data_IF_553556369042
#
_entry.id   IF_553556369042
#
_cell.length_a   1.000
_cell.length_b   1.000
_cell.length_c   1.000
_cell.angle_alpha   90.00
_cell.angle_beta   90.00
_cell.angle_gamma   90.00
#
_symmetry.space_group_name_H-M   'P 1'
#
loop_
_entity.id
_entity.type
_entity.pdbx_description
1 polymer ?
#
# COMPACT_ATOMS: atom_id res chain seq x y z
N UNK A 1 -17.74 -20.97 -1.92
CA UNK A 1 -16.85 -20.05 -2.87
C UNK A 1 -17.21 -18.69 -2.78
N UNK A 2 -18.79 -18.05 -2.98
CA UNK A 2 -18.77 -16.97 -3.18
C UNK A 2 -17.87 -16.24 -2.25
N UNK A 3 -18.17 -16.45 -0.89
CA UNK A 3 -17.11 -15.61 0.12
C UNK A 3 -15.94 -15.59 -0.36
N UNK A 4 -15.28 -16.27 -0.82
CA UNK A 4 -13.57 -16.38 -1.34
C UNK A 4 -13.59 -15.23 -2.79
N UNK A 5 -14.31 -15.58 -3.40
CA UNK A 5 -14.19 -14.38 -4.45
C UNK A 5 -14.80 -13.12 -4.00
N UNK A 6 -15.95 -13.25 -3.27
CA UNK A 6 -15.91 -11.51 -2.93
C UNK A 6 -14.48 -10.67 -1.85
N UNK A 7 -14.27 -11.83 -1.25
CA UNK A 7 -12.72 -11.52 -0.28
C UNK A 7 -11.60 -10.82 -1.51
N UNK A 8 -11.52 -11.54 -2.49
CA UNK A 8 -10.87 -11.51 -3.55
C UNK A 8 -10.64 -10.45 -4.41
N UNK A 9 -12.04 -9.55 -4.71
CA UNK A 9 -12.42 -8.20 -5.13
C UNK A 9 -12.14 -7.03 -4.42
N UNK A 10 -12.45 -7.39 -2.93
CA UNK A 10 -12.03 -6.43 -1.52
C UNK A 10 -10.40 -6.25 -1.96
N UNK A 11 -9.96 -7.05 -2.05
CA UNK A 11 -8.44 -7.21 -1.73
C UNK A 11 -7.73 -6.60 -2.72
N UNK A 12 -8.50 -6.69 -4.09
CA UNK A 12 -7.78 -6.17 -5.55
C UNK A 12 -8.11 -4.65 -5.37
N UNK A 13 -9.39 -4.30 -5.08
CA UNK A 13 -9.70 -2.89 -4.98
C UNK A 13 -8.64 -1.95 -3.53
N UNK A 14 -8.56 -2.84 -2.51
CA UNK A 14 -7.26 -2.31 -1.48
C UNK A 14 -6.32 -2.14 -2.25
N UNK A 15 -5.73 -2.95 -2.99
CA UNK A 15 -3.96 -3.10 -3.49
C UNK A 15 -4.23 -2.01 -4.49
N UNK A 16 -5.04 -1.42 -5.13
CA UNK A 16 -5.26 -0.08 -6.17
C UNK A 16 -4.79 0.57 -5.40
N UNK A 17 -5.97 0.91 -4.43
CA UNK A 17 -6.04 2.07 -3.86
C UNK A 17 -4.42 2.67 -3.03
N UNK A 18 -4.44 1.58 -2.55
CA UNK A 18 -2.99 1.45 -1.73
C UNK A 18 -1.96 1.70 -2.76
N UNK A 19 -1.64 1.50 -3.87
CA UNK A 19 -0.86 1.62 -5.16
C UNK A 19 -0.91 3.15 -5.39
N UNK A 20 -2.02 3.79 -5.67
CA UNK A 20 -2.20 5.17 -5.80
C UNK A 20 -1.70 5.84 -5.00
N UNK A 21 -2.07 5.67 -3.66
CA UNK A 21 -1.55 6.23 -1.80
C UNK A 21 0.01 6.06 -2.54
N UNK A 22 0.54 4.91 -2.48
CA UNK A 22 1.81 5.34 -2.69
C UNK A 22 2.61 6.25 -3.67
N UNK A 23 1.96 6.05 -5.12
CA UNK A 23 2.22 7.16 -5.84
C UNK A 23 2.15 8.63 -5.58
N UNK A 24 0.93 8.39 -5.06
CA UNK A 24 0.87 10.20 -4.31
C UNK A 24 1.68 11.06 -3.48
N UNK A 25 2.16 9.61 -2.42
CA UNK A 25 3.06 9.83 -1.72
C UNK A 25 4.43 9.99 -2.55
N UNK A 26 5.05 9.80 -2.80
CA UNK A 26 6.13 9.37 -3.14
C UNK A 26 6.00 10.94 -4.29
N UNK A 27 5.22 11.37 -4.86
CA UNK A 27 4.99 12.79 -5.33
C UNK A 27 5.01 13.91 -4.40
N UNK A 28 4.40 13.63 -3.36
CA UNK A 28 4.30 14.86 -2.11
C UNK A 28 5.93 14.96 -1.61
N UNK A 29 6.70 13.81 -1.27
CA UNK A 29 7.86 13.91 -1.14
C UNK A 29 8.65 14.51 -2.03
N UNK A 30 9.16 14.49 -3.57
CA UNK A 30 9.85 14.99 -4.14
C UNK A 30 9.64 16.63 -4.08
N UNK A 31 8.11 16.87 -4.28
CA UNK A 31 7.51 18.05 -4.14
C UNK A 31 8.09 18.98 -2.68
N UNK A 32 8.55 18.03 -1.39
CA UNK A 32 8.76 18.28 -0.16
C UNK A 32 10.41 19.05 -0.75
N UNK A 33 10.97 18.16 -1.40
CA UNK A 33 12.30 18.23 -1.26
C UNK A 33 12.61 19.30 -2.35
N UNK A 34 11.93 19.38 -3.45
CA UNK A 34 12.03 20.47 -3.83
C UNK A 34 11.84 21.74 -3.69
N UNK A 35 11.11 21.99 -2.73
CA UNK A 35 10.88 23.14 -1.80
C UNK A 35 11.57 23.77 -0.87
N UNK A 36 11.56 22.80 -0.83
CA UNK A 36 13.08 22.90 0.23
C UNK A 36 14.57 23.18 -0.81
N UNK A 37 14.82 22.40 -1.21
CA UNK A 37 16.04 22.96 -2.16
C UNK A 37 15.62 24.34 -2.77
N UNK A 38 14.67 24.56 -2.89
CA UNK A 38 14.13 26.25 -3.17
C UNK A 38 14.42 27.14 -2.41
N UNK A 39 14.61 26.74 -1.36
CA UNK A 39 14.65 27.49 0.01
C UNK A 39 13.36 28.07 0.32
N UNK A 40 12.01 27.16 0.00
CA UNK A 40 10.31 27.84 -0.08
C UNK A 40 9.25 26.99 0.78
N UNK A 41 10.41 25.74 1.26
CA UNK A 41 9.79 25.15 3.10
C UNK A 41 10.88 24.61 3.65
N UNK A 42 10.55 24.75 4.91
CA UNK A 42 11.57 23.39 5.98
C UNK A 42 11.81 22.26 5.80
N UNK A 43 12.94 21.74 5.97
CA UNK A 43 13.17 20.50 6.05
C UNK A 43 12.24 19.39 6.85
N UNK A 44 11.91 20.14 7.91
CA UNK A 44 10.73 19.16 9.07
C UNK A 44 9.39 18.88 7.43
N UNK A 45 8.97 19.68 7.03
CA UNK A 45 7.79 19.41 5.95
C UNK A 45 8.52 18.36 4.67
N UNK A 46 9.86 18.11 4.45
CA UNK A 46 10.47 16.78 3.92
C UNK A 46 10.56 15.43 4.49
N UNK A 47 10.70 15.70 6.29
CA UNK A 47 10.59 14.74 7.04
C UNK A 47 9.03 14.17 7.47
N UNK A 48 8.21 15.32 7.34
CA UNK A 48 6.83 14.69 7.26
C UNK A 48 6.63 14.21 6.37
N UNK A 49 6.97 14.53 5.13
CA UNK A 49 6.23 13.59 3.61
C UNK A 49 7.43 12.49 3.47
N UNK A 50 8.17 12.60 4.04
CA UNK A 50 8.83 10.93 4.13
C UNK A 50 7.71 9.81 5.15
N UNK A 51 7.43 10.69 6.02
CA UNK A 51 7.13 9.77 6.83
C UNK A 51 5.62 9.37 6.86
N UNK A 52 4.86 9.92 5.86
CA UNK A 52 3.66 9.76 5.52
C UNK A 52 3.94 8.56 4.64
N UNK A 53 4.91 8.56 3.33
CA UNK A 53 5.72 7.91 2.80
C UNK A 53 5.22 6.26 2.98
N UNK A 54 6.82 6.45 4.31
CA UNK A 54 6.86 5.09 5.05
C UNK A 54 5.47 4.39 5.37
N UNK A 55 5.01 4.91 5.73
CA UNK A 55 3.63 4.36 6.59
C UNK A 55 2.87 3.89 5.52
N UNK A 56 2.61 4.40 4.23
CA UNK A 56 1.80 3.56 3.37
C UNK A 56 2.68 2.69 2.47
N UNK A 57 3.75 2.72 2.06
CA UNK A 57 4.76 1.67 1.39
C UNK A 57 4.54 0.56 2.95
N UNK A 58 4.42 0.86 4.18
CA UNK A 58 4.18 -0.40 5.32
C UNK A 58 2.38 -1.19 4.86
N UNK A 59 1.68 -0.46 4.67
CA UNK A 59 0.12 -0.64 4.54
C UNK A 59 0.01 -1.36 3.52
N UNK A 60 0.88 -0.93 2.22
CA UNK A 60 1.27 -1.70 0.74
C UNK A 60 1.57 -3.09 1.14
N UNK A 61 2.96 -2.96 1.82
CA UNK A 61 3.68 -4.57 2.55
C UNK A 61 2.64 -5.66 3.36
N UNK A 62 1.77 -4.60 4.34
CA UNK A 62 0.88 -5.38 4.95
C UNK A 62 -0.62 -6.39 4.18
N UNK A 63 -0.99 -5.38 3.02
CA UNK A 63 -1.66 -5.34 2.31
C UNK A 63 -1.41 -6.96 1.01
N UNK A 64 -0.07 -6.75 0.61
CA UNK A 64 0.48 -7.95 -0.23
C UNK A 64 0.04 -8.91 0.76
N UNK A 65 1.09 -9.17 2.11
CA UNK A 65 1.29 -10.09 3.29
C UNK A 65 -0.37 -10.77 3.14
N UNK A 66 -1.58 -10.06 3.50
CA UNK A 66 -3.36 -10.31 3.76
C UNK A 66 -3.45 -10.93 2.21
N UNK A 67 -3.14 -10.64 1.00
CA UNK A 67 -3.68 -11.30 -0.47
C UNK A 67 -2.65 -13.07 -0.03
N UNK A 68 -1.08 -13.00 0.02
CA UNK A 68 -0.75 -13.72 0.22
C UNK A 68 -1.20 -15.32 1.16
N UNK A 69 -1.81 -14.68 2.78
CA UNK A 69 -2.22 -15.82 3.14
C UNK A 69 -3.90 -15.77 2.41
N UNK A 70 -4.44 -15.62 2.48
CA UNK A 70 -5.48 -15.16 1.85
C UNK A 70 -5.57 -16.37 0.11
N UNK A 71 -4.57 -16.76 0.08
CA UNK A 71 -4.20 -17.37 -1.77
C UNK A 71 -3.93 -18.87 -1.23
N UNK A 72 -3.02 -18.51 0.05
CA UNK A 72 -2.91 -20.00 0.74
C UNK A 72 -4.11 -21.05 1.40
N UNK A 73 -5.05 -19.66 1.63
CA UNK A 73 -6.02 -20.19 2.43
C UNK A 73 -7.44 -20.96 1.27
N UNK A 74 -7.34 -20.51 0.37
CA UNK A 74 -8.05 -20.90 -0.93
C UNK A 74 -7.75 -21.60 -1.30
N UNK A 75 -6.57 -21.78 -1.92
CA UNK A 75 -5.73 -23.12 -2.25
C UNK A 75 -6.11 -24.36 -1.24
N UNK A 76 -6.25 -24.37 0.23
CA UNK A 76 -6.31 -25.18 1.04
C UNK A 76 -7.54 -25.71 0.83
N UNK A 77 -8.66 -24.47 0.52
CA UNK A 77 -10.03 -24.77 0.75
C UNK A 77 -10.81 -25.42 -0.90
N UNK A 78 -9.74 -25.85 -1.84
CA UNK A 78 -10.06 -26.26 -2.84
C UNK A 78 -9.47 -27.30 -3.71
N UNK A 79 -8.91 -27.94 -2.79
CA UNK A 79 -8.21 -29.13 -2.59
C UNK A 79 -6.91 -29.61 -1.97
N UNK A 80 -6.48 -29.01 -1.42
CA UNK A 80 -5.60 -29.31 -0.43
C UNK A 80 -5.78 -30.28 1.21
N UNK A 81 -7.54 -30.99 0.82
CA UNK A 81 -7.91 -31.92 2.13
C UNK A 81 -8.13 -33.26 1.63
N UNK A 82 -6.70 -33.79 1.80
CA UNK A 82 -6.13 -34.67 2.10
C UNK A 82 -4.87 -35.26 2.31
#
# INVERSE_FOLDING_TARGET
MEDNLSGLRTLAGQAQAIDDAVASARRSTDLANKLYQAGRSSYLDVIDAQRNLAAVERSAVQLRGARATTTVALIRSLGGGW
#
